data_IF_254614156153
#
_entry.id   IF_254614156153
#
_cell.length_a   1.000
_cell.length_b   1.000
_cell.length_c   1.000
_cell.angle_alpha   90.00
_cell.angle_beta   90.00
_cell.angle_gamma   90.00
#
_symmetry.space_group_name_H-M   'P 1'
#
loop_
_entity.id
_entity.type
_entity.pdbx_description
1 polymer ?
#
# COMPACT_ATOMS: atom_id res chain seq x y z
N UNK A 1 19.46 -4.50 2.02
CA UNK A 1 18.78 -5.69 2.82
C UNK A 1 18.26 -4.52 3.71
N UNK A 2 16.76 -4.94 3.80
CA UNK A 2 16.00 -3.71 4.74
C UNK A 2 16.46 -4.35 6.32
N UNK A 3 16.13 -3.51 7.11
CA UNK A 3 17.10 -3.83 8.26
C UNK A 3 15.73 -4.44 9.12
N UNK A 4 14.54 -4.15 9.23
CA UNK A 4 13.73 -4.44 10.05
C UNK A 4 13.12 -5.72 10.01
N UNK A 5 13.06 -6.48 8.83
CA UNK A 5 12.08 -8.01 9.11
C UNK A 5 12.64 -8.97 9.81
N UNK A 6 13.94 -8.96 10.19
CA UNK A 6 14.73 -9.91 10.77
C UNK A 6 14.99 -9.79 12.28
N UNK A 7 14.23 -8.71 12.53
CA UNK A 7 14.49 -8.16 13.90
C UNK A 7 13.07 -8.46 15.05
N UNK A 8 12.27 -9.66 14.65
CA UNK A 8 11.18 -9.69 15.44
C UNK A 8 11.35 -10.79 16.25
N UNK A 9 11.03 -10.43 17.55
CA UNK A 9 11.05 -11.24 18.52
C UNK A 9 9.73 -11.71 18.81
N UNK A 10 9.31 -12.50 19.16
CA UNK A 10 7.67 -13.48 18.67
C UNK A 10 7.43 -12.83 20.27
N UNK A 11 8.63 -13.34 21.18
CA UNK A 11 7.94 -13.97 22.89
C UNK A 11 8.34 -12.24 23.15
N UNK A 12 8.79 -11.04 23.21
CA UNK A 12 8.92 -10.00 23.36
C UNK A 12 7.66 -9.26 22.76
N UNK A 13 7.76 -9.58 21.29
CA UNK A 13 6.58 -8.96 20.47
C UNK A 13 4.88 -9.13 21.30
N UNK A 14 4.59 -10.51 22.08
CA UNK A 14 3.15 -10.52 22.73
C UNK A 14 2.81 -9.41 24.02
N UNK A 15 4.10 -9.26 24.60
CA UNK A 15 4.21 -8.22 25.58
C UNK A 15 4.44 -6.96 25.61
N UNK A 16 4.73 -6.62 24.67
CA UNK A 16 4.91 -4.62 23.90
C UNK A 16 3.71 -4.50 25.01
N UNK A 17 4.13 -3.01 25.49
CA UNK A 17 3.09 -1.87 26.12
C UNK A 17 2.78 -1.19 24.60
N UNK A 18 1.09 -0.70 25.14
CA UNK A 18 0.41 -0.32 24.25
C UNK A 18 1.07 1.62 23.83
N UNK A 19 0.97 1.98 23.07
CA UNK A 19 1.85 2.82 22.87
C UNK A 19 0.94 4.37 22.76
N UNK A 20 -0.56 4.13 22.40
CA UNK A 20 -1.37 5.23 22.43
C UNK A 20 -2.69 5.17 23.79
N UNK A 21 -3.08 4.18 23.80
CA UNK A 21 -4.33 4.54 24.95
C UNK A 21 -3.76 2.96 26.27
N UNK A 22 -4.26 3.09 27.29
CA UNK A 22 -3.92 2.18 28.30
C UNK A 22 -5.37 1.17 27.76
N UNK A 23 -4.85 -0.37 27.67
CA UNK A 23 -5.48 -1.12 27.32
C UNK A 23 -5.52 -1.18 25.61
N UNK A 24 -5.02 -0.41 24.87
CA UNK A 24 -5.36 -0.53 23.42
C UNK A 24 -4.81 -1.70 22.80
N UNK A 25 -4.78 -1.76 21.06
CA UNK A 25 -4.59 -2.66 20.51
C UNK A 25 -2.66 -2.08 19.86
N UNK A 26 -2.88 -0.80 19.75
CA UNK A 26 -1.57 -0.45 18.75
C UNK A 26 -0.36 -0.60 19.17
N UNK A 27 1.10 -1.09 19.53
CA UNK A 27 2.53 -1.48 20.18
C UNK A 27 3.25 -0.83 19.20
N UNK A 28 4.74 -1.03 19.75
CA UNK A 28 5.93 -0.57 19.22
C UNK A 28 6.20 -1.76 17.89
N UNK A 29 5.45 -2.68 17.74
CA UNK A 29 5.15 -3.81 17.09
C UNK A 29 4.81 -3.84 16.03
N UNK A 30 3.38 -3.27 16.19
CA UNK A 30 2.34 -3.01 15.13
C UNK A 30 2.56 -1.83 14.63
N UNK A 31 3.52 -1.30 14.81
CA UNK A 31 3.63 0.08 14.08
C UNK A 31 4.18 0.30 13.07
N UNK A 32 4.59 1.09 11.86
CA UNK A 32 5.46 1.19 10.94
C UNK A 32 6.44 2.29 11.69
N UNK A 33 7.66 2.18 11.44
CA UNK A 33 9.27 2.89 12.35
C UNK A 33 9.19 4.23 11.16
N UNK A 34 9.79 4.87 12.01
CA UNK A 34 10.67 6.05 11.60
C UNK A 34 11.46 5.21 10.38
N UNK A 35 11.60 5.68 9.34
CA UNK A 35 13.09 5.06 8.32
C UNK A 35 13.23 6.23 7.24
N UNK A 36 14.87 5.54 6.75
CA UNK A 36 14.83 5.91 5.94
C UNK A 36 15.63 5.41 4.70
N UNK A 37 14.84 6.09 3.49
CA UNK A 37 14.46 5.33 2.15
C UNK A 37 14.12 6.39 1.37
N UNK A 38 14.58 6.06 -0.21
CA UNK A 38 13.84 6.41 -1.04
C UNK A 38 13.87 5.50 -2.21
N UNK A 39 13.02 5.62 -3.14
CA UNK A 39 12.27 5.23 -4.74
C UNK A 39 12.11 6.08 -5.62
N UNK A 40 12.79 5.68 -6.64
CA UNK A 40 12.25 6.47 -8.22
C UNK A 40 11.28 5.44 -9.05
N UNK A 41 11.21 6.46 -9.61
CA UNK A 41 10.01 5.31 -11.23
C UNK A 41 10.27 6.78 -12.20
N UNK A 42 10.39 6.02 -13.38
CA UNK A 42 9.99 7.03 -14.69
C UNK A 42 8.88 6.95 -15.21
N UNK A 43 7.92 7.27 -14.84
CA UNK A 43 6.55 7.72 -15.85
C UNK A 43 6.47 8.50 -17.33
N UNK A 44 6.36 7.76 -18.46
CA UNK A 44 6.59 8.34 -19.98
C UNK A 44 4.84 7.88 -20.00
N UNK A 45 4.57 8.98 -21.22
CA UNK A 45 3.34 8.86 -22.19
C UNK A 45 3.54 7.56 -22.75
N UNK A 46 2.49 6.86 -23.14
CA UNK A 46 2.52 6.10 -24.23
C UNK A 46 3.21 6.74 -25.97
N UNK A 47 2.82 7.79 -25.75
CA UNK A 47 3.71 8.64 -27.06
C UNK A 47 5.19 8.46 -27.22
N UNK A 48 5.50 8.47 -26.11
CA UNK A 48 6.66 8.62 -25.69
C UNK A 48 7.72 7.08 -26.06
N UNK A 49 6.84 6.13 -25.42
CA UNK A 49 7.51 4.97 -25.69
C UNK A 49 7.22 4.47 -26.43
N UNK A 50 6.50 4.69 -27.49
CA UNK A 50 6.42 3.98 -28.68
C UNK A 50 7.67 5.00 -29.53
N UNK A 51 7.41 6.39 -29.48
CA UNK A 51 8.64 6.94 -30.05
C UNK A 51 10.05 6.29 -29.91
N UNK A 52 10.47 5.46 -28.24
CA UNK A 52 11.51 5.51 -28.06
C UNK A 52 11.41 3.56 -28.31
N UNK A 53 10.68 3.00 -28.47
CA UNK A 53 10.40 1.74 -28.93
C UNK A 53 10.77 0.86 -27.16
N UNK A 54 10.55 1.39 -26.12
CA UNK A 54 10.69 0.79 -24.71
C UNK A 54 9.58 -0.16 -24.50
N UNK A 55 9.61 -0.90 -23.96
CA UNK A 55 8.46 -1.35 -23.42
C UNK A 55 8.17 -1.35 -21.61
N UNK A 56 7.06 -0.82 -21.46
CA UNK A 56 7.03 -0.18 -20.00
C UNK A 56 6.75 -2.11 -19.30
N UNK A 57 6.62 -1.54 -17.43
CA UNK A 57 6.77 -2.14 -17.03
C UNK A 57 5.67 -2.65 -16.42
N UNK A 58 4.72 -1.44 -15.81
CA UNK A 58 3.16 -1.38 -16.08
C UNK A 58 1.93 -0.27 -16.87
N UNK A 59 1.29 -0.03 -16.62
CA UNK A 59 0.66 1.10 -16.97
C UNK A 59 -0.23 1.68 -15.71
N UNK A 60 -0.75 2.78 -15.49
CA UNK A 60 -1.25 3.35 -14.75
C UNK A 60 -2.65 3.36 -15.43
N UNK A 61 -3.66 2.62 -14.70
CA UNK A 61 -4.98 2.75 -15.63
C UNK A 61 -6.62 3.62 -15.12
N UNK A 62 -5.59 3.78 -13.63
CA UNK A 62 -6.84 4.25 -12.90
C UNK A 62 -5.57 4.83 -11.67
N UNK A 63 -6.70 6.32 -11.24
CA UNK A 63 -6.18 6.48 -9.75
C UNK A 63 -7.11 7.76 -9.23
N UNK A 64 -6.97 7.64 -7.95
CA UNK A 64 -7.83 8.84 -7.23
C UNK A 64 -7.47 9.13 -6.15
N UNK A 65 -8.40 9.93 -5.30
CA UNK A 65 -7.92 11.06 -4.03
C UNK A 65 -9.26 10.71 -3.13
N UNK A 66 -9.27 10.46 -2.01
CA UNK A 66 -10.31 10.85 -0.99
C UNK A 66 -10.07 11.30 0.42
N UNK A 67 -11.10 12.19 0.55
CA UNK A 67 -10.93 12.61 1.77
C UNK A 67 -12.07 12.85 3.06
N UNK A 68 -11.59 12.46 4.53
CA UNK A 68 -12.49 12.53 5.01
C UNK A 68 -12.63 12.93 6.55
N UNK A 69 -12.62 13.08 7.68
CA UNK A 69 -12.93 13.79 8.84
C UNK A 69 -11.36 12.94 9.40
N UNK A 70 -10.28 13.77 9.44
CA UNK A 70 -8.77 13.71 10.12
C UNK A 70 -8.65 12.10 10.68
N UNK A 71 -10.14 12.02 11.88
CA UNK A 71 -10.24 11.07 12.98
C UNK A 71 -10.29 9.73 12.14
N UNK A 72 -10.60 9.80 10.51
CA UNK A 72 -11.42 8.68 9.70
C UNK A 72 -9.94 8.56 8.80
N UNK A 73 -8.83 9.11 9.15
CA UNK A 73 -7.88 8.84 7.72
C UNK A 73 -7.25 7.34 7.56
N UNK A 74 -7.37 6.69 8.42
CA UNK A 74 -6.99 5.57 8.05
C UNK A 74 -7.91 4.47 7.29
N UNK A 75 -9.29 5.12 7.19
CA UNK A 75 -9.94 4.11 6.50
C UNK A 75 -10.08 5.15 4.87
N UNK A 76 -9.56 5.80 5.00
CA UNK A 76 -9.57 7.03 3.43
C UNK A 76 -9.10 5.98 2.35
N UNK A 77 -7.71 5.19 2.41
CA UNK A 77 -7.79 4.38 1.31
C UNK A 77 -8.87 3.66 0.58
N UNK A 78 -9.37 2.74 1.60
CA UNK A 78 -10.72 2.32 1.18
C UNK A 78 -11.92 3.11 -0.16
N UNK A 79 -11.91 4.21 0.31
CA UNK A 79 -13.01 5.01 -0.67
C UNK A 79 -12.42 5.82 -1.39
N UNK A 80 -10.95 5.94 -1.58
CA UNK A 80 -9.96 6.12 -2.58
C UNK A 80 -9.59 4.84 -3.80
N UNK A 81 -10.14 3.54 -3.24
CA UNK A 81 -9.63 2.25 -3.80
C UNK A 81 -10.84 1.89 -4.75
N UNK A 82 -12.05 2.39 -4.08
CA UNK A 82 -13.44 2.10 -4.53
C UNK A 82 -13.53 2.96 -5.45
N UNK A 83 -13.65 4.53 -5.68
CA UNK A 83 -13.08 5.54 -6.77
C UNK A 83 -12.33 5.45 -8.03
N UNK A 84 -11.10 4.63 -7.31
CA UNK A 84 -10.43 4.85 -8.48
C UNK A 84 -10.87 3.39 -9.38
N UNK A 85 -11.80 2.10 -8.60
CA UNK A 85 -12.21 1.00 -9.71
C UNK A 85 -13.14 1.71 -10.58
N UNK A 86 -13.80 2.21 -9.74
CA UNK A 86 -15.35 2.93 -10.53
C UNK A 86 -15.30 3.66 -11.58
N UNK A 87 -13.93 4.67 -11.75
CA UNK A 87 -13.70 5.14 -12.78
C UNK A 87 -13.46 4.73 -14.30
N UNK A 88 -13.06 3.60 -13.76
CA UNK A 88 -12.89 2.28 -15.46
C UNK A 88 -14.01 1.21 -15.09
N UNK A 89 -14.56 1.00 -14.29
CA UNK A 89 -15.87 -0.16 -14.36
C UNK A 89 -14.84 -1.21 -13.74
N UNK A 90 -13.83 -1.40 -12.98
CA UNK A 90 -13.23 -2.47 -12.54
C UNK A 90 -13.66 -3.17 -11.29
N UNK A 91 -14.25 -4.42 -11.24
CA UNK A 91 -14.26 -4.97 -10.55
C UNK A 91 -13.43 -5.15 -9.20
N UNK A 92 -13.72 -5.37 -7.86
CA UNK A 92 -12.11 -5.44 -7.01
C UNK A 92 -12.15 -6.93 -7.00
N UNK A 93 -12.42 -7.95 -7.28
CA UNK A 93 -12.27 -8.98 -7.81
C UNK A 93 -11.22 -9.48 -8.74
N UNK A 94 -11.11 -8.48 -10.25
CA UNK A 94 -10.56 -8.39 -10.99
C UNK A 94 -9.39 -7.97 -10.19
N UNK A 95 -9.09 -7.66 -9.15
CA UNK A 95 -7.41 -7.24 -8.73
C UNK A 95 -7.02 -8.30 -8.25
N UNK A 96 -5.87 -8.72 -8.79
CA UNK A 96 -4.79 -9.87 -8.56
C UNK A 96 -4.09 -9.63 -7.04
N UNK A 97 -3.46 -8.18 -6.80
CA UNK A 97 -2.63 -8.37 -5.67
C UNK A 97 -2.93 -6.51 -5.50
N UNK A 98 -2.76 -6.35 -3.66
CA UNK A 98 -2.39 -5.61 -3.03
C UNK A 98 -1.41 -4.86 -2.52
N UNK A 99 -1.15 -3.28 -2.78
CA UNK A 99 -0.70 -2.84 -1.40
C UNK A 99 -1.23 -1.53 -0.73
N UNK A 100 -1.12 -1.91 0.46
CA UNK A 100 -1.85 -1.30 1.29
C UNK A 100 -0.48 -0.58 2.49
N UNK A 101 -0.98 0.43 2.75
CA UNK A 101 0.62 0.74 3.47
C UNK A 101 -0.07 1.15 4.76
N UNK A 102 0.82 0.53 5.51
CA UNK A 102 0.29 0.07 6.74
C UNK A 102 1.14 1.00 7.81
N UNK A 103 0.83 1.74 8.02
CA UNK A 103 1.22 3.19 9.06
C UNK A 103 0.93 2.41 10.38
N UNK A 104 0.22 1.70 10.60
CA UNK A 104 -0.06 0.68 11.91
C UNK A 104 -0.73 -0.42 10.93
N UNK A 105 -0.78 -2.03 11.57
CA UNK A 105 -1.22 -2.90 11.39
C UNK A 105 -2.80 -3.02 11.28
N UNK A 106 -3.39 -2.25 11.79
CA UNK A 106 -4.60 -2.32 11.92
C UNK A 106 -4.98 -1.43 10.82
N UNK A 107 -4.35 -0.53 10.56
CA UNK A 107 -5.08 0.77 8.90
C UNK A 107 -4.66 -0.66 7.88
N UNK A 108 -3.77 -1.82 8.24
CA UNK A 108 -4.07 -2.69 6.52
C UNK A 108 -5.35 -3.78 7.18
N UNK A 109 -5.35 -3.69 8.59
CA UNK A 109 -7.00 -4.98 8.53
C UNK A 109 -8.09 -4.31 8.32
N UNK A 110 -7.79 -2.96 8.68
CA UNK A 110 -9.45 -2.03 8.31
C UNK A 110 -9.44 -1.89 6.75
N UNK A 111 -8.44 -1.85 6.21
CA UNK A 111 -9.11 -1.62 4.48
C UNK A 111 -9.52 -2.70 4.17
N UNK A 112 -9.08 -4.21 4.59
CA UNK A 112 -8.47 -5.17 3.80
C UNK A 112 -10.61 -5.82 4.24
N UNK A 113 -10.86 -5.26 5.67
CA UNK A 113 -11.87 -6.02 6.38
C UNK A 113 -13.18 -5.03 5.17
N UNK A 114 -12.76 -3.62 5.36
CA UNK A 114 -13.72 -2.93 4.29
C UNK A 114 -14.27 -2.69 2.81
N UNK A 115 -12.82 -3.38 2.11
CA UNK A 115 -12.79 -4.05 1.15
C UNK A 115 -13.41 -5.18 0.92
N UNK A 116 -13.76 -5.83 2.14
CA UNK A 116 -13.72 -7.69 1.48
C UNK A 116 -12.71 -8.49 0.95
N UNK A 117 -11.69 -7.81 0.74
CA UNK A 117 -10.61 -8.67 0.37
C UNK A 117 -10.08 -9.82 1.01
N UNK A 118 -9.39 -10.87 0.30
CA UNK A 118 -8.58 -11.93 0.61
C UNK A 118 -7.31 -11.56 1.25
N UNK A 119 -6.81 -11.57 2.60
CA UNK A 119 -5.58 -11.28 2.71
C UNK A 119 -4.72 -11.74 2.18
N UNK A 120 -4.45 -12.75 1.86
CA UNK A 120 -3.55 -13.96 1.34
C UNK A 120 -2.91 -13.37 -0.36
N UNK A 121 -3.77 -11.86 -0.99
CA UNK A 121 -3.23 -11.09 -2.25
C UNK A 121 -2.98 -9.63 -1.51
N UNK A 122 -2.85 -9.33 -0.15
CA UNK A 122 -2.44 -7.86 -0.05
C UNK A 122 -0.96 -7.79 0.75
N UNK A 123 -0.06 -6.83 0.67
CA UNK A 123 0.86 -7.59 0.81
C UNK A 123 1.94 -8.40 0.81
N UNK A 124 2.23 -9.07 0.01
CA UNK A 124 2.63 -10.50 -0.33
C UNK A 124 4.01 -10.45 0.01
N UNK A 125 4.79 -9.58 0.16
CA UNK A 125 5.92 -9.45 0.28
C UNK A 125 6.41 -8.84 1.43
N UNK A 126 5.45 -8.54 2.47
CA UNK A 126 5.53 -7.53 3.73
C UNK A 126 5.27 -6.09 3.42
N UNK A 127 4.84 -5.21 4.29
CA UNK A 127 4.35 -4.11 4.24
C UNK A 127 5.39 -2.98 4.93
N UNK A 128 4.53 -1.51 5.53
CA UNK A 128 5.71 -0.78 6.08
C UNK A 128 5.88 -0.96 7.55
N UNK A 129 4.97 -1.57 8.26
CA UNK A 129 5.69 -2.42 9.80
C UNK A 129 6.89 -3.19 9.43
N UNK A 130 7.02 -4.13 8.68
CA UNK A 130 8.09 -4.68 8.42
C UNK A 130 9.53 -4.54 7.59
N UNK A 131 9.32 -3.59 6.71
CA UNK A 131 9.86 -2.62 5.86
C UNK A 131 10.15 -1.71 5.98
N UNK A 132 9.42 -0.76 6.87
CA UNK A 132 9.53 0.14 7.31
C UNK A 132 8.91 1.33 6.13
N UNK A 133 8.89 2.96 6.91
CA UNK A 133 7.94 3.84 6.29
C UNK A 133 9.05 5.25 6.09
N UNK A 134 9.45 5.29 5.23
CA UNK A 134 10.37 6.78 4.56
C UNK A 134 9.15 7.43 4.37
N UNK A 135 9.18 8.64 4.99
CA UNK A 135 7.95 9.07 4.40
C UNK A 135 8.24 10.09 3.35
N UNK A 136 7.04 10.74 2.16
CA UNK A 136 7.93 11.08 0.88
C UNK A 136 8.05 9.37 -0.31
N UNK A 137 8.73 8.94 0.17
CA UNK A 137 9.34 7.69 -0.47
C UNK A 137 8.08 6.47 -0.73
N UNK A 138 7.28 6.24 0.36
CA UNK A 138 6.65 5.07 0.39
C UNK A 138 5.63 4.82 -0.21
N UNK A 139 4.80 6.09 -1.05
CA UNK A 139 3.80 5.96 -2.23
C UNK A 139 4.74 5.56 -3.63
N UNK A 140 5.86 5.69 -3.94
CA UNK A 140 6.82 5.13 -5.06
C UNK A 140 6.91 3.64 -4.36
N UNK A 141 7.21 3.62 -3.41
CA UNK A 141 8.27 2.56 -3.00
C UNK A 141 6.62 1.17 -3.03
N UNK A 142 5.30 1.69 -2.21
CA UNK A 142 4.47 0.37 -2.43
C UNK A 142 4.25 0.07 -4.19
N UNK A 143 4.53 1.10 -4.95
CA UNK A 143 3.96 0.91 -6.65
C UNK A 143 5.07 0.06 -7.24
N UNK A 144 6.38 0.35 -6.62
CA UNK A 144 7.36 -0.61 -7.22
C UNK A 144 6.94 -2.04 -6.74
N UNK A 145 6.93 -1.94 -5.62
CA UNK A 145 6.66 -3.49 -4.87
C UNK A 145 5.82 -3.59 -5.66
N UNK A 146 4.26 -3.37 -5.69
CA UNK A 146 3.25 -3.72 -6.96
C UNK A 146 3.54 -4.47 -8.01
N UNK A 147 4.38 -3.58 -8.95
CA UNK A 147 4.83 -3.90 -10.54
C UNK A 147 5.86 -4.94 -10.12
N UNK A 148 6.39 -5.48 -8.95
CA UNK A 148 7.28 -6.53 -9.21
C UNK A 148 6.24 -7.89 -8.90
N UNK A 149 6.00 -7.90 -7.87
CA UNK A 149 4.58 -8.81 -7.05
C UNK A 149 4.11 -8.99 -8.63
N UNK A 150 3.34 -8.17 -9.74
CA UNK A 150 2.47 -8.83 -10.74
C UNK A 150 3.37 -9.79 -11.52
N UNK A 151 4.29 -8.91 -11.72
CA UNK A 151 5.62 -9.47 -12.63
C UNK A 151 5.94 -10.87 -12.10
N UNK A 152 6.53 -11.10 -10.97
CA UNK A 152 6.94 -12.37 -10.42
C UNK A 152 5.63 -13.67 -10.01
N UNK A 153 4.25 -13.10 -10.13
CA UNK A 153 3.48 -13.93 -9.76
C UNK A 153 2.00 -13.84 -10.78
N UNK A 154 2.67 -13.24 -12.27
CA UNK A 154 2.22 -13.28 -13.37
C UNK A 154 0.60 -12.69 -13.34
N UNK A 155 0.67 -11.97 -12.08
CA UNK A 155 -0.44 -10.76 -11.86
C UNK A 155 -0.85 -10.04 -13.29
N UNK A 156 -2.30 -9.85 -13.26
CA UNK A 156 -2.65 -8.18 -14.54
C UNK A 156 -2.62 -7.25 -13.91
N UNK A 157 -3.67 -7.02 -12.74
CA UNK A 157 -4.72 -6.03 -12.33
C UNK A 157 -3.93 -6.03 -10.76
N UNK A 158 -3.45 -4.87 -10.26
CA UNK A 158 -2.87 -4.17 -8.73
C UNK A 158 -3.23 -2.82 -8.46
N UNK A 159 -3.43 -3.18 -7.16
CA UNK A 159 -3.74 -1.84 -6.67
C UNK A 159 -3.47 -1.69 -5.53
N UNK A 160 -2.49 -0.02 -5.38
CA UNK A 160 -1.87 0.53 -4.34
C UNK A 160 -2.52 1.65 -3.68
N UNK A 161 -2.73 1.31 -2.37
CA UNK A 161 -3.05 2.47 -1.87
C UNK A 161 -2.78 2.83 -0.35
N UNK A 162 -2.86 4.35 -0.22
CA UNK A 162 -2.28 4.57 1.21
C UNK A 162 -2.68 5.79 1.74
N UNK A 163 -2.57 5.95 3.14
CA UNK A 163 -3.49 7.15 4.07
C UNK A 163 -2.65 8.12 4.23
N UNK A 164 -2.74 9.55 4.61
CA UNK A 164 -2.01 10.50 4.38
C UNK A 164 -2.79 11.09 5.83
N UNK A 165 -1.96 12.03 6.92
CA UNK A 165 -2.60 12.38 7.88
C UNK A 165 -3.36 13.52 8.04
N UNK A 166 -3.84 14.01 7.18
CA UNK A 166 -4.90 14.88 7.17
C UNK A 166 -6.46 14.63 6.29
N UNK A 167 -6.79 13.18 6.98
CA UNK A 167 -7.96 12.90 6.84
C UNK A 167 -7.81 12.34 5.17
N UNK A 168 -7.20 11.99 4.28
CA UNK A 168 -7.12 11.56 2.93
C UNK A 168 -6.46 10.09 2.78
N UNK A 169 -6.43 9.58 1.72
CA UNK A 169 -6.04 8.73 1.07
C UNK A 169 -5.83 8.83 -0.45
N UNK A 170 -4.86 8.20 -1.02
CA UNK A 170 -5.05 8.08 -2.13
C UNK A 170 -4.67 6.28 -2.63
N UNK A 171 -5.69 6.60 -3.87
CA UNK A 171 -5.12 4.84 -4.64
C UNK A 171 -4.96 5.21 -6.38
N UNK A 172 -4.04 3.89 -6.57
CA UNK A 172 -3.65 3.68 -8.02
C UNK A 172 -3.90 2.49 -8.26
N UNK A 173 -4.41 2.28 -9.61
CA UNK A 173 -4.05 0.84 -10.28
C UNK A 173 -3.73 0.74 -11.14
N UNK A 174 -2.58 -0.27 -11.40
CA UNK A 174 -1.78 -0.75 -12.73
C UNK A 174 -2.76 -2.02 -13.11
N UNK A 175 -1.90 -1.78 -14.92
CA UNK A 175 -2.09 -3.10 -15.61
C UNK A 175 -0.63 -3.68 -16.01
N UNK A 176 -0.49 -5.06 -15.62
CA UNK A 176 1.32 -4.94 -15.81
C UNK A 176 0.67 -5.12 -17.72
#
# INVERSE_FOLDING_TARGET
KDEEFSKLDVEKFKNLRTAFKTNGTITAGNSSKINDGASAMILMSEKKINQLNLKPLAQIVSFSDHSQDPIWFTTSPTNASLKALSKINLNINEIDFFELNEAFSVVGLANIKKLKINPNIVNVNGGAVSLGHPLGSSGSRIIVTLINVLRQKNGKYGLASICNGGGGGSAIILKK
#
